data_IF_811135029289
#
_entry.id   IF_811135029289
#
_cell.length_a   1.000
_cell.length_b   1.000
_cell.length_c   1.000
_cell.angle_alpha   90.00
_cell.angle_beta   90.00
_cell.angle_gamma   90.00
#
_symmetry.space_group_name_H-M   'P 1'
#
loop_
_entity.id
_entity.type
_entity.pdbx_description
1 polymer ?
#
# COMPACT_ATOMS: atom_id res chain seq x y z
N UNK A 1 -26.84 6.68 -18.11
CA UNK A 1 -26.59 7.14 -17.15
C UNK A 1 -25.02 6.52 -16.74
N UNK A 2 -24.23 7.62 -16.30
CA UNK A 2 -23.16 7.92 -16.22
C UNK A 2 -22.67 7.49 -15.29
N UNK A 3 -22.49 6.37 -14.28
CA UNK A 3 -21.59 5.80 -13.11
C UNK A 3 -20.35 6.62 -13.77
N UNK A 4 -19.70 7.67 -13.35
CA UNK A 4 -19.09 8.51 -13.24
C UNK A 4 -17.96 7.05 -12.02
N UNK A 5 -16.87 6.84 -12.47
CA UNK A 5 -16.01 6.51 -11.55
C UNK A 5 -15.05 7.46 -10.46
N UNK A 6 -15.97 7.32 -9.46
CA UNK A 6 -15.49 7.75 -8.55
C UNK A 6 -14.43 6.88 -7.77
N UNK A 7 -13.10 7.18 -7.67
CA UNK A 7 -12.12 6.29 -7.34
C UNK A 7 -12.23 5.41 -5.78
N UNK A 8 -11.61 4.71 -5.53
CA UNK A 8 -11.60 3.85 -4.48
C UNK A 8 -10.86 5.01 -3.49
N UNK A 9 -12.02 5.30 -2.27
CA UNK A 9 -12.52 6.03 -1.53
C UNK A 9 -10.95 5.59 -0.27
N UNK A 10 -10.43 4.48 -0.35
CA UNK A 10 -9.18 3.92 0.52
C UNK A 10 -7.73 4.40 0.06
N UNK A 11 -8.07 4.30 -1.48
CA UNK A 11 -7.23 4.75 -2.60
C UNK A 11 -6.81 6.23 -2.13
N UNK A 12 -7.86 6.98 -2.31
CA UNK A 12 -8.18 8.72 -2.06
C UNK A 12 -7.08 8.96 -1.04
N UNK A 13 -7.48 7.73 0.50
CA UNK A 13 -7.30 8.18 1.94
C UNK A 13 -5.61 7.89 1.47
N UNK A 14 -5.02 6.88 1.37
CA UNK A 14 -3.57 6.54 1.34
C UNK A 14 -2.59 7.39 0.25
N UNK A 15 -3.55 8.25 -0.82
CA UNK A 15 -2.71 9.07 -1.66
C UNK A 15 -2.75 10.01 -0.73
N UNK A 16 -3.49 10.97 -0.09
CA UNK A 16 -3.56 12.05 0.59
C UNK A 16 -2.65 12.18 2.34
N UNK A 17 -2.48 10.41 2.31
CA UNK A 17 -1.43 10.18 3.59
C UNK A 17 0.37 10.05 2.87
N UNK A 18 0.11 9.69 1.93
CA UNK A 18 1.54 10.35 1.58
C UNK A 18 2.11 11.21 0.86
N UNK A 19 1.05 11.82 0.65
CA UNK A 19 1.62 13.88 0.31
C UNK A 19 2.02 14.26 1.91
N UNK A 20 1.66 14.03 2.72
CA UNK A 20 2.03 14.14 3.91
C UNK A 20 3.48 13.50 4.42
N UNK A 21 3.56 12.67 3.92
CA UNK A 21 4.91 11.56 4.36
C UNK A 21 4.82 10.07 3.91
N UNK A 22 6.16 9.66 3.14
CA UNK A 22 6.24 8.35 3.11
C UNK A 22 5.20 7.77 4.27
N UNK A 23 4.71 6.99 3.59
CA UNK A 23 3.33 5.43 4.53
C UNK A 23 4.44 4.03 4.58
N UNK A 24 4.40 3.58 5.56
CA UNK A 24 4.60 2.05 5.63
C UNK A 24 3.58 1.30 5.29
N UNK A 25 3.67 0.33 5.03
CA UNK A 25 3.40 -1.04 4.82
C UNK A 25 1.90 -1.09 6.08
N UNK A 26 2.47 -1.32 7.38
CA UNK A 26 2.31 -0.69 8.57
C UNK A 26 0.58 0.04 8.67
N UNK A 27 0.32 1.28 7.72
CA UNK A 27 -0.50 2.24 8.08
C UNK A 27 -1.47 1.38 7.15
N UNK A 28 -1.29 0.78 5.58
CA UNK A 28 -1.88 0.52 4.75
C UNK A 28 -3.18 -0.81 5.53
N UNK A 29 -1.99 -1.82 6.47
CA UNK A 29 -2.58 -2.37 6.83
C UNK A 29 -3.85 -2.18 7.77
N UNK A 30 -3.02 -1.07 8.61
CA UNK A 30 -4.51 -0.39 9.67
C UNK A 30 -5.35 0.19 9.26
N UNK A 31 -5.30 1.11 8.07
CA UNK A 31 -6.53 1.64 7.62
C UNK A 31 -7.36 0.04 6.64
N UNK A 32 -6.68 -0.61 5.98
CA UNK A 32 -7.76 -1.77 5.74
C UNK A 32 -8.47 -2.69 6.71
N UNK A 33 -7.89 -2.81 7.78
CA UNK A 33 -8.50 -3.39 8.99
C UNK A 33 -9.42 -2.95 9.44
N UNK A 34 -9.57 -1.36 9.56
CA UNK A 34 -10.28 -0.38 10.67
C UNK A 34 -11.68 -0.38 10.02
N UNK A 35 -11.56 -0.46 8.19
CA UNK A 35 -12.54 -0.19 7.61
C UNK A 35 -13.40 -1.76 7.32
N UNK A 36 -12.52 -2.80 6.94
CA UNK A 36 -13.24 -3.87 7.08
C UNK A 36 -13.34 -5.13 8.37
N UNK A 37 -12.49 -3.96 8.97
CA UNK A 37 -12.82 -5.19 11.08
C UNK A 37 -14.64 -5.19 11.67
N UNK A 38 -15.27 -4.08 10.42
CA UNK A 38 -16.37 -4.02 10.29
C UNK A 38 -17.48 -5.15 10.03
N UNK A 39 -17.01 -6.03 9.34
CA UNK A 39 -16.99 -7.32 7.87
C UNK A 39 -16.32 -8.53 8.66
N UNK A 40 -17.03 -9.64 9.75
CA UNK A 40 -17.00 -10.40 10.46
C UNK A 40 -15.74 -11.22 10.76
N UNK A 41 -15.60 -12.27 11.62
CA UNK A 41 -14.71 -12.84 11.66
C UNK A 41 -13.67 -13.78 11.01
N UNK A 42 -12.83 -14.52 10.82
CA UNK A 42 -12.44 -15.18 9.64
C UNK A 42 -11.28 -14.05 8.79
N UNK A 43 -11.29 -12.84 9.08
CA UNK A 43 -10.70 -11.42 8.33
C UNK A 43 -9.04 -11.41 8.03
N UNK A 44 -8.41 -12.49 8.66
CA UNK A 44 -7.16 -11.70 8.27
C UNK A 44 -6.72 -12.04 7.15
N UNK A 45 -7.25 -13.13 6.42
CA UNK A 45 -6.42 -13.65 4.63
C UNK A 45 -7.20 -12.37 3.92
N UNK A 46 -8.23 -12.51 4.05
CA UNK A 46 -9.15 -11.11 3.63
C UNK A 46 -8.49 -10.20 3.52
N UNK A 47 -7.82 -9.72 4.60
CA UNK A 47 -7.67 -8.24 4.87
C UNK A 47 -6.05 -8.35 4.17
N UNK A 48 -5.18 -9.06 4.03
CA UNK A 48 -3.94 -9.26 3.32
C UNK A 48 -4.28 -9.59 1.76
N UNK A 49 -5.56 -10.02 1.52
CA UNK A 49 -5.72 -9.81 0.03
C UNK A 49 -6.16 -8.30 -0.85
N UNK A 50 -6.83 -7.85 0.52
CA UNK A 50 -7.45 -6.79 -0.07
C UNK A 50 -6.48 -5.68 -0.06
N UNK A 51 -5.18 -5.34 0.99
CA UNK A 51 -3.80 -4.54 1.24
C UNK A 51 -3.07 -4.52 0.19
N UNK A 52 -3.28 -6.22 -0.62
CA UNK A 52 -2.33 -6.42 -1.60
C UNK A 52 -3.19 -6.01 -2.95
N UNK A 53 -4.24 -6.29 -3.11
CA UNK A 53 -5.23 -5.75 -4.24
C UNK A 53 -5.26 -4.13 -4.33
N UNK A 54 -5.39 -3.56 -3.13
CA UNK A 54 -5.17 -1.97 -2.80
C UNK A 54 -3.67 -1.19 -3.29
N UNK A 55 -2.79 -2.03 -2.98
CA UNK A 55 -1.01 -1.60 -3.30
C UNK A 55 -1.07 -1.80 -4.41
N UNK A 56 -1.88 -3.22 -5.46
CA UNK A 56 -1.49 -3.53 -6.83
C UNK A 56 -2.22 -2.12 -7.60
N UNK A 57 -3.14 -1.73 -7.13
CA UNK A 57 -3.85 -0.98 -7.91
C UNK A 57 -3.63 0.95 -7.87
N UNK A 58 -2.66 1.14 -6.86
CA UNK A 58 -2.30 2.16 -6.60
C UNK A 58 -1.02 2.28 -7.27
N UNK A 59 0.22 1.35 -7.06
CA UNK A 59 0.84 1.15 -8.27
C UNK A 59 0.89 1.24 -9.61
N UNK A 60 -0.24 0.53 -9.89
CA UNK A 60 -0.78 0.55 -11.58
C UNK A 60 -0.84 1.74 -11.99
N UNK A 61 -1.78 2.57 -11.57
CA UNK A 61 -1.94 4.09 -11.40
C UNK A 61 -1.13 4.86 -11.65
N UNK A 62 0.18 4.50 -10.72
CA UNK A 62 1.05 5.29 -10.54
C UNK A 62 1.21 7.04 -9.51
N UNK A 63 0.16 6.16 -8.87
CA UNK A 63 -0.20 6.70 -7.78
C UNK A 63 0.49 7.04 -6.61
N UNK A 64 1.29 6.08 -6.39
CA UNK A 64 2.11 5.83 -5.30
C UNK A 64 3.22 5.27 -5.81
N UNK A 65 4.14 5.04 -5.62
CA UNK A 65 5.64 4.15 -5.54
C UNK A 65 6.30 3.58 -4.12
N UNK A 66 6.98 2.43 -4.36
CA UNK A 66 7.22 1.60 -4.00
C UNK A 66 8.77 1.57 -3.67
N UNK A 67 9.40 1.22 -2.25
CA UNK A 67 10.56 1.40 -1.65
C UNK A 67 11.44 0.93 -0.80
N UNK A 68 12.71 0.88 -0.19
CA UNK A 68 12.82 0.90 1.24
C UNK A 68 13.05 2.36 1.72
N UNK A 69 13.43 2.43 2.90
CA UNK A 69 13.65 3.71 3.87
C UNK A 69 14.74 3.41 4.40
N UNK A 70 15.88 2.91 4.26
CA UNK A 70 16.79 2.88 4.79
C UNK A 70 17.97 4.09 5.22
N UNK A 71 18.66 5.01 4.72
CA UNK A 71 19.04 5.89 4.35
C UNK A 71 18.69 7.05 3.59
N UNK A 72 17.30 6.37 2.91
CA UNK A 72 16.89 7.63 2.22
C UNK A 72 15.95 6.61 1.20
N UNK A 73 14.99 7.12 0.65
CA UNK A 73 13.89 6.51 -0.21
C UNK A 73 15.03 5.80 -1.01
N UNK A 74 14.16 4.78 -1.67
CA UNK A 74 14.96 3.68 -2.55
C UNK A 74 14.09 2.99 -2.79
N UNK A 75 13.61 3.91 -4.35
CA UNK A 75 12.40 3.61 -4.96
C UNK A 75 12.33 1.94 -5.94
N UNK A 76 11.81 0.81 -5.96
CA UNK A 76 12.30 -0.50 -6.68
C UNK A 76 12.01 -0.78 -8.31
N UNK A 77 13.09 -0.77 -8.37
CA UNK A 77 13.09 -0.49 -9.79
C UNK A 77 12.56 -2.43 -10.05
N UNK A 78 10.82 -2.56 -10.22
CA UNK A 78 10.53 -3.58 -10.76
C UNK A 78 8.96 -3.69 -10.82
N UNK A 79 8.40 -4.36 -11.68
CA UNK A 79 6.92 -3.64 -12.25
C UNK A 79 5.99 -3.86 -10.51
N UNK A 80 4.79 -3.35 -10.51
CA UNK A 80 3.72 -3.50 -9.61
C UNK A 80 3.36 -4.72 -9.42
N UNK A 81 3.29 -6.04 -10.02
CA UNK A 81 3.12 -7.30 -9.90
C UNK A 81 3.93 -7.85 -9.23
N UNK A 82 5.58 -7.65 -9.67
CA UNK A 82 7.01 -8.32 -8.83
C UNK A 82 7.04 -7.60 -7.30
N UNK A 83 6.45 -5.90 -7.09
CA UNK A 83 6.67 -5.83 -6.11
C UNK A 83 5.65 -6.24 -5.18
N UNK A 84 4.32 -6.21 -5.33
CA UNK A 84 3.19 -6.98 -4.62
C UNK A 84 3.66 -8.34 -4.27
N UNK A 85 3.84 -9.34 -5.19
CA UNK A 85 4.81 -10.98 -4.81
C UNK A 85 5.72 -10.44 -4.11
N UNK A 86 6.40 -9.64 -3.90
CA UNK A 86 8.16 -9.27 -3.16
C UNK A 86 7.39 -9.03 -1.35
N UNK A 87 6.37 -8.05 -1.68
CA UNK A 87 6.00 -7.30 -0.18
C UNK A 87 4.93 -8.70 0.69
N UNK A 88 3.96 -9.47 -0.53
CA UNK A 88 3.34 -10.68 -0.36
C UNK A 88 4.19 -11.53 0.54
N UNK A 89 5.40 -11.79 -0.25
CA UNK A 89 6.40 -13.13 0.16
C UNK A 89 7.09 -12.56 1.77
N UNK A 90 7.55 -11.05 2.05
CA UNK A 90 8.29 -10.73 3.15
C UNK A 90 7.29 -10.65 4.11
N UNK A 91 6.05 -10.24 3.78
CA UNK A 91 4.58 -10.66 4.76
C UNK A 91 4.59 -11.58 5.13
N UNK A 92 4.46 -12.87 3.97
CA UNK A 92 4.40 -14.29 4.95
C UNK A 92 5.27 -14.70 5.64
N UNK A 93 6.56 -14.35 5.39
CA UNK A 93 7.82 -14.82 5.77
C UNK A 93 7.76 -14.18 7.49
N UNK A 94 7.29 -12.82 7.75
CA UNK A 94 7.25 -11.90 8.80
C UNK A 94 6.04 -13.22 9.94
N UNK A 95 4.86 -13.86 9.25
CA UNK A 95 4.01 -14.52 10.10
C UNK A 95 3.41 -13.55 11.19
N UNK A 96 3.15 -12.38 11.12
CA UNK A 96 2.49 -11.73 11.55
C UNK A 96 2.18 -9.95 10.77
N UNK A 97 1.62 -8.86 11.44
CA UNK A 97 1.77 -7.63 11.07
C UNK A 97 2.40 -6.59 11.01
N UNK A 98 3.09 -6.07 9.71
CA UNK A 98 4.09 -5.31 9.79
C UNK A 98 4.20 -4.16 10.80
N UNK A 99 5.15 -3.76 11.38
CA UNK A 99 5.49 -2.42 12.32
C UNK A 99 5.85 -1.26 11.23
N UNK A 100 6.04 -0.06 11.66
CA UNK A 100 6.82 0.89 10.93
C UNK A 100 8.49 0.78 10.63
N UNK A 101 8.68 0.75 9.91
CA UNK A 101 9.66 0.42 8.92
C UNK A 101 10.19 -1.03 8.84
N UNK A 102 9.29 -1.69 8.22
CA UNK A 102 9.08 -2.84 7.63
C UNK A 102 8.49 -3.42 6.28
N UNK A 103 9.16 -4.38 5.68
CA UNK A 103 8.87 -4.60 4.10
C UNK A 103 8.67 -3.33 3.39
N UNK A 104 7.98 -2.40 3.36
CA UNK A 104 7.84 -1.44 2.26
C UNK A 104 7.20 -0.21 3.14
N UNK A 105 7.79 0.66 1.96
CA UNK A 105 7.60 2.34 2.38
C UNK A 105 7.20 2.57 1.52
N UNK A 106 6.24 3.96 1.03
CA UNK A 106 5.10 4.22 -0.18
C UNK A 106 5.21 5.80 0.02
N UNK A 107 5.26 6.47 -1.95
CA UNK A 107 5.46 8.30 -1.54
C UNK A 107 4.86 7.87 -2.96
N UNK A 108 4.06 9.09 -2.86
CA UNK A 108 3.69 10.15 -3.67
C UNK A 108 4.96 10.47 -4.65
N UNK A 109 4.59 9.87 -6.37
CA UNK A 109 5.79 10.58 -7.46
C UNK A 109 6.15 11.87 -7.55
N UNK A 110 4.97 13.11 -7.15
CA UNK A 110 5.52 14.44 -6.65
C UNK A 110 6.84 14.43 -5.72
N UNK A 111 6.92 13.89 -4.89
CA UNK A 111 7.76 13.41 -4.07
C UNK A 111 9.02 13.04 -4.23
N UNK A 112 9.34 12.57 -5.08
CA UNK A 112 10.53 11.69 -5.57
C UNK A 112 11.43 12.99 -6.56
N UNK A 113 10.63 14.16 -6.90
CA UNK A 113 11.42 15.25 -7.61
C UNK A 113 11.56 14.98 -9.40
N UNK A 114 10.50 14.27 -9.74
CA UNK A 114 10.22 14.17 -11.11
C UNK A 114 8.95 15.27 -11.46
N UNK A 115 9.36 16.26 -11.06
CA UNK A 115 8.38 17.84 -12.38
C UNK A 115 8.71 17.14 -14.10
#
# INVERSE_FOLDING_TARGET
MAEEAEGDPLLASLVASAEDGAIGLWLIVAVVKNVRAQIAEGAEDQAREAVLSLIREALRQRVLVVGSHDDGFDAWHVSPDDAVKRIDKEWSDLGRDPIPGEIATFVTPGRLGYA
#
